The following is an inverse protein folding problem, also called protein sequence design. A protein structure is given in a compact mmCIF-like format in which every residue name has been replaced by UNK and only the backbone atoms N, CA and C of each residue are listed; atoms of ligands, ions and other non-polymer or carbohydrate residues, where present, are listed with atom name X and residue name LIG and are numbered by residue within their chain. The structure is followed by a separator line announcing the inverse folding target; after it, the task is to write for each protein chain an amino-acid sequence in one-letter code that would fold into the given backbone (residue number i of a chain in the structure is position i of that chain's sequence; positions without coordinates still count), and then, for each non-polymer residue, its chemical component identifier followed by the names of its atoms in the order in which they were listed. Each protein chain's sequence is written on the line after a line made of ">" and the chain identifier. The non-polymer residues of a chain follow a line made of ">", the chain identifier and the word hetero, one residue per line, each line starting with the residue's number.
data_IF_115662564706
#
_entry.id   IF_115662564706
#
_cell.length_a   1.000
_cell.length_b   1.000
_cell.length_c   1.000
_cell.angle_alpha   90.00
_cell.angle_beta   90.00
_cell.angle_gamma   90.00
#
_symmetry.space_group_name_H-M   'P 1'
#
loop_
_entity.id
_entity.type
_entity.pdbx_description
1 polymer ?
#
# COMPACT_ATOMS: atom_id res chain seq x y z
N UNK A 1 0.75 11.84 7.49
CA UNK A 1 -0.04 12.72 6.39
C UNK A 1 -0.71 11.33 5.72
N UNK A 2 -2.29 11.69 5.25
CA UNK A 2 -2.62 11.27 4.31
C UNK A 2 -2.47 11.92 3.28
N UNK A 3 -2.13 11.35 2.11
CA UNK A 3 -2.29 11.96 0.75
C UNK A 3 -3.54 11.93 -0.24
N UNK A 4 -4.31 11.20 0.29
CA UNK A 4 -5.73 10.98 -0.20
C UNK A 4 -6.75 12.24 0.18
N UNK A 5 -7.68 13.03 -0.78
CA UNK A 5 -8.03 14.28 -0.67
C UNK A 5 -9.69 13.61 -1.15
N UNK A 6 -10.63 14.52 -0.05
CA UNK A 6 -12.38 13.86 -0.54
C UNK A 6 -12.45 12.48 -0.24
N UNK A 7 -11.92 11.88 0.31
CA UNK A 7 -12.59 10.41 0.33
C UNK A 7 -12.38 10.14 2.31
N UNK A 8 -13.40 11.10 2.81
CA UNK A 8 -13.07 11.06 4.11
C UNK A 8 -13.99 10.41 5.10
N UNK A 9 -15.03 9.49 4.34
CA UNK A 9 -15.67 8.67 4.97
C UNK A 9 -15.08 6.91 5.13
N UNK A 10 -14.28 6.96 4.08
CA UNK A 10 -13.45 5.80 3.86
C UNK A 10 -12.03 6.41 4.90
N UNK A 11 -11.42 6.95 4.90
CA UNK A 11 -10.46 7.72 6.03
C UNK A 11 -10.44 7.43 7.44
N UNK A 12 -11.91 8.11 7.86
CA UNK A 12 -12.47 7.67 9.01
C UNK A 12 -12.78 6.26 9.56
N UNK A 13 -13.13 5.52 8.79
CA UNK A 13 -13.30 3.86 9.06
C UNK A 13 -12.25 3.21 9.11
N UNK A 14 -11.35 3.75 7.95
CA UNK A 14 -9.74 3.26 8.39
C UNK A 14 -8.83 3.76 9.52
N UNK A 15 -9.32 5.10 9.59
CA UNK A 15 -8.80 5.65 11.26
C UNK A 15 -9.17 4.83 12.07
N UNK A 16 -10.63 4.78 12.08
CA UNK A 16 -11.43 3.92 13.21
C UNK A 16 -11.20 2.36 13.46
N UNK A 17 -10.71 1.47 12.53
CA UNK A 17 -10.03 0.47 12.25
C UNK A 17 -9.25 0.14 13.07
N UNK A 18 -8.06 0.82 12.04
CA UNK A 18 -6.68 1.26 12.96
C UNK A 18 -6.94 1.14 14.77
N UNK A 19 -7.06 2.28 14.93
CA UNK A 19 -6.74 2.04 16.31
C UNK A 19 -7.90 1.49 17.14
N UNK A 20 -8.48 0.50 16.41
CA UNK A 20 -9.53 -0.22 17.53
C UNK A 20 -8.66 -2.29 16.93
N UNK A 21 -7.21 -1.71 16.34
CA UNK A 21 -6.57 -3.05 15.42
C UNK A 21 -7.50 -4.44 15.39
N UNK A 22 -8.43 -3.68 14.34
CA UNK A 22 -9.75 -4.82 13.82
C UNK A 22 -9.82 -4.72 12.00
N UNK A 23 -7.97 -4.51 11.39
CA UNK A 23 -7.83 -4.44 10.01
C UNK A 23 -8.18 -5.78 9.33
N UNK A 24 -8.64 -5.60 8.31
CA UNK A 24 -8.86 -7.03 7.29
C UNK A 24 -7.99 -7.28 7.51
N UNK A 25 -7.41 -8.93 6.60
CA UNK A 25 -6.50 -9.52 6.09
C UNK A 25 -6.28 -8.83 4.95
N UNK A 26 -7.22 -8.48 3.81
CA UNK A 26 -7.31 -8.01 2.69
C UNK A 26 -8.27 -6.57 2.14
N UNK A 27 -7.75 -5.77 1.51
CA UNK A 27 -8.19 -5.09 0.72
C UNK A 27 -8.63 -5.09 -0.95
N UNK A 28 -9.58 -4.60 -1.40
CA UNK A 28 -10.29 -4.31 -2.43
C UNK A 28 -10.41 -2.67 -2.89
N UNK A 29 -9.31 -2.05 -3.62
CA UNK A 29 -9.73 -0.66 -3.83
C UNK A 29 -10.85 -0.38 -5.23
N UNK A 30 -12.02 -0.14 -5.44
CA UNK A 30 -12.31 -0.27 -6.70
C UNK A 30 -13.02 1.53 -7.13
N UNK A 31 -12.32 1.71 -8.22
CA UNK A 31 -12.71 2.75 -9.05
C UNK A 31 -11.96 3.37 -10.39
N UNK A 32 -12.11 4.73 -10.74
CA UNK A 32 -11.60 5.02 -12.16
C UNK A 32 -10.25 5.15 -11.63
N UNK A 33 -9.29 4.87 -13.23
CA UNK A 33 -8.09 5.78 -12.82
C UNK A 33 -7.80 6.48 -12.35
N UNK A 34 -6.58 7.13 -11.53
CA UNK A 34 -6.57 8.07 -11.16
C UNK A 34 -6.47 8.91 -10.02
N UNK A 35 -7.69 8.26 -9.15
CA UNK A 35 -8.08 8.39 -8.68
C UNK A 35 -7.32 8.61 -6.80
N UNK A 36 -6.37 7.76 -7.00
CA UNK A 36 -5.47 7.88 -6.10
C UNK A 36 -5.59 6.04 -4.75
N UNK A 37 -6.39 4.82 -6.09
CA UNK A 37 -6.33 4.13 -5.45
C UNK A 37 -4.70 3.68 -4.98
N UNK A 38 -3.70 3.33 -5.45
CA UNK A 38 -2.48 3.13 -5.87
C UNK A 38 -1.45 4.10 -4.40
N UNK A 39 -1.78 5.37 -4.17
CA UNK A 39 -1.55 6.09 -3.33
C UNK A 39 -2.34 5.65 -2.49
N UNK A 40 -3.55 5.27 -1.97
CA UNK A 40 -4.27 5.15 -1.33
C UNK A 40 -3.77 3.90 0.23
N UNK A 41 -3.38 2.69 -0.94
CA UNK A 41 -2.82 1.30 -0.55
C UNK A 41 -1.20 1.75 0.10
N UNK A 42 -0.36 2.76 -0.32
CA UNK A 42 0.67 2.97 0.25
C UNK A 42 0.74 3.74 1.52
N UNK A 43 -0.51 4.34 1.60
CA UNK A 43 -0.76 5.44 2.71
C UNK A 43 -1.15 4.06 3.82
N UNK A 44 -2.21 3.48 3.58
CA UNK A 44 -2.24 2.79 4.86
C UNK A 44 -1.02 1.34 5.11
N UNK A 45 -0.41 1.37 3.96
CA UNK A 45 0.89 0.25 4.38
C UNK A 45 1.97 1.22 5.33
N UNK A 46 2.05 2.30 5.13
CA UNK A 46 2.63 2.91 6.09
C UNK A 46 1.85 3.41 7.51
N UNK A 47 0.51 3.90 7.57
CA UNK A 47 -0.03 3.71 8.66
C UNK A 47 0.23 2.13 9.50
N UNK A 48 0.01 1.32 9.40
CA UNK A 48 0.18 -0.34 9.93
C UNK A 48 1.81 -0.39 9.85
N UNK A 49 2.27 0.15 9.40
CA UNK A 49 3.87 0.11 9.48
C UNK A 49 4.48 1.14 10.63
N UNK A 50 3.70 2.44 11.29
CA UNK A 50 3.83 3.20 12.00
C UNK A 50 4.39 3.11 13.03
N UNK A 51 4.95 3.50 13.38
CA UNK A 51 5.95 3.48 14.87
C UNK A 51 5.25 4.38 15.99
N UNK A 52 5.06 5.54 15.27
CA UNK A 52 4.74 6.77 16.17
C UNK A 52 3.15 6.86 16.76
N UNK A 53 3.31 6.88 18.06
CA UNK A 53 1.84 7.29 18.82
C UNK A 53 0.86 8.48 18.62
N UNK A 54 1.32 9.25 17.79
CA UNK A 54 0.05 10.62 17.22
C UNK A 54 -0.47 10.17 16.63
N UNK A 55 -0.22 11.02 14.85
CA UNK A 55 -1.27 10.30 13.79
C UNK A 55 -0.50 9.49 12.75
N UNK A 56 -0.95 8.38 12.73
CA UNK A 56 -0.35 7.46 11.40
C UNK A 56 -1.45 7.54 10.55
N UNK A 57 -0.96 7.70 9.33
CA UNK A 57 0.60 7.43 9.02
C UNK A 57 1.38 8.76 9.55
N UNK A 58 2.43 8.72 10.24
CA UNK A 58 3.24 10.25 10.34
C UNK A 58 3.99 10.78 9.31
N UNK A 59 4.42 9.93 8.29
CA UNK A 59 5.36 10.17 7.33
C UNK A 59 6.89 10.66 8.01
N UNK A 60 7.40 10.52 8.65
CA UNK A 60 8.58 11.12 9.66
C UNK A 60 9.76 9.48 9.87
N UNK A 61 9.14 8.81 10.55
CA UNK A 61 9.66 8.06 11.11
C UNK A 61 10.09 6.87 9.84
N UNK A 62 11.02 6.01 10.39
CA UNK A 62 12.41 5.63 9.77
C UNK A 62 11.13 4.75 8.50
N UNK A 63 10.35 4.10 9.01
CA UNK A 63 8.88 2.63 8.12
C UNK A 63 8.43 3.62 7.34
N UNK A 64 8.01 4.60 7.44
CA UNK A 64 7.53 5.48 6.43
C UNK A 64 7.84 6.11 5.46
N UNK A 65 9.15 6.35 6.12
CA UNK A 65 10.00 6.87 4.83
C UNK A 65 10.58 5.56 4.04
N UNK A 66 10.94 4.34 4.68
CA UNK A 66 11.03 3.49 3.88
C UNK A 66 10.00 2.81 3.13
N UNK A 67 8.95 3.19 3.52
CA UNK A 67 7.60 2.29 2.49
C UNK A 67 7.71 3.61 1.59
N UNK A 68 7.36 4.85 1.61
CA UNK A 68 7.51 5.89 0.80
C UNK A 68 8.60 5.58 -0.13
N UNK A 69 9.73 5.44 -0.15
CA UNK A 69 11.10 4.78 -0.94
C UNK A 69 10.55 3.56 -1.99
N UNK A 70 9.52 2.89 -1.47
CA UNK A 70 8.83 1.60 -1.99
C UNK A 70 10.51 0.29 -1.49
N UNK A 71 11.63 0.91 -0.59
CA UNK A 71 12.50 0.28 -0.60
C UNK A 71 12.37 -0.77 1.73
N UNK A 72 11.60 -1.46 1.24
CA UNK A 72 10.89 -2.02 3.12
C UNK A 72 10.69 -3.04 2.86
N UNK A 73 11.34 -3.89 4.01
CA UNK A 73 11.30 -5.48 4.13
C UNK A 73 9.86 -6.35 4.43
N UNK A 74 8.94 -5.65 4.77
CA UNK A 74 7.96 -6.24 4.64
C UNK A 74 6.68 -5.41 4.29
N UNK A 75 7.26 -4.44 2.61
CA UNK A 75 6.21 -4.04 1.97
C UNK A 75 6.62 -4.14 0.66
N UNK A 76 5.73 -4.73 -0.08
CA UNK A 76 5.98 -5.05 -1.28
C UNK A 76 4.85 -4.63 -2.21
N UNK A 77 5.16 -3.67 -3.56
CA UNK A 77 4.68 -3.51 -4.57
C UNK A 77 4.89 -4.37 -5.60
N UNK A 78 3.59 -5.16 -5.94
CA UNK A 78 3.93 -5.94 -7.13
C UNK A 78 2.25 -5.34 -8.10
N UNK A 79 3.30 -5.65 -9.58
CA UNK A 79 2.66 -4.70 -10.94
C UNK A 79 3.05 -5.75 -11.65
N UNK A 80 3.04 -5.71 -12.95
CA UNK A 80 3.42 -6.48 -14.24
C UNK A 80 4.43 -5.36 -14.62
N UNK A 81 5.21 -6.51 -14.87
CA UNK A 81 6.50 -6.17 -15.50
C UNK A 81 6.83 -6.08 -16.85
N UNK A 82 6.70 -4.95 -17.55
CA UNK A 82 6.63 -5.04 -18.82
C UNK A 82 8.20 -5.46 -18.74
N UNK A 83 9.29 -6.82 -19.43
CA UNK A 83 10.10 -7.05 -19.93
C UNK A 83 10.43 -6.97 -21.21
N UNK A 84 11.25 -5.72 -21.43
CA UNK A 84 11.49 -5.41 -23.24
C UNK A 84 11.53 -6.16 -24.17
N UNK A 85 11.49 -7.63 -24.15
CA UNK A 85 11.80 -8.31 -24.83
C UNK A 85 10.51 -9.31 -24.97
N UNK A 86 9.47 -9.23 -24.22
CA UNK A 86 7.95 -9.87 -24.30
C UNK A 86 7.03 -8.69 -25.08
N UNK A 87 7.03 -8.65 -26.31
CA UNK A 87 5.61 -7.77 -26.95
C UNK A 87 4.47 -7.91 -27.01
N UNK A 88 4.35 -8.39 -25.60
CA UNK A 88 2.54 -9.16 -25.00
C UNK A 88 2.59 -8.43 -23.88
N UNK A 89 2.09 -7.45 -23.43
CA UNK A 89 1.31 -7.02 -22.27
C UNK A 89 0.70 -7.66 -20.96
N UNK A 90 1.53 -8.70 -20.20
CA UNK A 90 0.75 -9.10 -19.60
C UNK A 90 0.13 -8.63 -18.70
N UNK A 91 -1.43 -9.07 -18.52
CA UNK A 91 -2.73 -8.55 -17.77
C UNK A 91 -2.87 -9.11 -16.21
N UNK A 92 -1.51 -10.55 -16.02
CA UNK A 92 -1.81 -11.44 -14.88
C UNK A 92 -0.86 -11.30 -14.13
N UNK A 93 -0.96 -11.15 -12.45
CA UNK A 93 -0.05 -11.09 -11.74
C UNK A 93 -0.30 -13.01 -11.37
N UNK A 94 1.17 -13.18 -11.88
CA UNK A 94 0.61 -14.97 -10.94
C UNK A 94 1.55 -15.23 -9.79
N UNK A 95 1.31 -16.14 -9.80
CA UNK A 95 1.64 -17.49 -8.12
C UNK A 95 3.06 -17.21 -8.24
N UNK A 96 3.68 -16.87 -9.07
CA UNK A 96 5.35 -17.32 -9.21
C UNK A 96 5.44 -15.87 -8.88
N UNK A 97 5.22 -15.10 -9.11
CA UNK A 97 5.37 -13.33 -9.61
C UNK A 97 5.56 -13.60 -7.50
N UNK A 98 4.54 -13.67 -6.83
CA UNK A 98 4.25 -13.09 -5.35
C UNK A 98 5.35 -14.32 -5.06
N UNK A 99 5.48 -15.73 -5.25
CA UNK A 99 6.47 -16.92 -4.33
C UNK A 99 7.95 -16.21 -4.51
N UNK A 100 8.60 -15.95 -6.03
CA UNK A 100 9.66 -15.79 -6.27
C UNK A 100 10.15 -14.93 -4.86
N UNK A 101 9.65 -13.62 -4.29
CA UNK A 101 10.09 -12.75 -4.02
C UNK A 101 10.43 -13.45 -2.31
N UNK A 102 11.06 -14.00 -1.93
CA UNK A 102 11.54 -14.75 -0.77
C UNK A 102 11.31 -13.48 0.50
N UNK A 103 10.64 -13.52 1.10
CA UNK A 103 10.28 -13.09 2.61
C UNK A 103 11.71 -13.27 3.54
N UNK A 104 12.68 -13.21 3.63
CA UNK A 104 13.43 -12.79 3.91
C UNK A 104 14.04 -11.40 4.79
#
# INVERSE_FOLDING_TARGET
>A
MWLIHGQDHILTQIKASLSANRLAHAYLFCGPSGVGKMCFAMDLAKAVNCVSDMEQPCGLCEQCVRIASKNHSDVRVLGVQNSDNDSRSRTVIGIDDVKGKRFT
#
